data_IF_240702782893
#
_entry.id   IF_240702782893
#
_cell.length_a   1.000
_cell.length_b   1.000
_cell.length_c   1.000
_cell.angle_alpha   90.00
_cell.angle_beta   90.00
_cell.angle_gamma   90.00
#
_symmetry.space_group_name_H-M   'P 1'
#
loop_
_entity.id
_entity.type
_entity.pdbx_description
1 polymer ?
#
# COMPACT_ATOMS: atom_id res chain seq x y z
N UNK A 1 6.57 -19.86 8.36
CA UNK A 1 5.53 -18.96 8.58
C UNK A 1 4.19 -19.11 9.37
N UNK A 2 3.93 -18.44 10.32
CA UNK A 2 3.25 -18.20 11.11
C UNK A 2 2.20 -17.28 10.91
N UNK A 3 2.32 -15.95 10.76
CA UNK A 3 1.44 -14.88 10.87
C UNK A 3 1.64 -14.20 9.10
N UNK A 4 0.79 -13.52 8.75
CA UNK A 4 1.13 -13.15 7.52
C UNK A 4 0.11 -11.54 7.50
N UNK A 5 0.65 -10.70 7.22
CA UNK A 5 0.57 -9.40 7.21
C UNK A 5 -0.34 -9.35 5.45
N UNK A 6 -1.67 -9.17 5.60
CA UNK A 6 -2.29 -8.83 4.51
C UNK A 6 -2.75 -7.03 4.13
N UNK A 7 -1.95 -6.54 3.26
CA UNK A 7 -2.44 -4.96 2.64
C UNK A 7 -3.68 -5.19 1.85
N UNK A 8 -4.34 -4.71 1.25
CA UNK A 8 -5.60 -4.86 0.85
C UNK A 8 -6.45 -3.13 0.53
N UNK A 9 -7.18 -3.07 -0.44
CA UNK A 9 -8.03 -2.44 -1.03
C UNK A 9 -9.22 -2.25 -0.23
N UNK A 10 -9.83 -0.86 0.32
CA UNK A 10 -11.02 -0.93 0.71
C UNK A 10 -12.36 -0.92 0.19
N UNK A 11 -11.87 -0.87 -1.00
CA UNK A 11 -13.37 -0.51 -2.32
C UNK A 11 -14.05 -1.64 -2.52
N UNK A 12 -15.45 -1.46 -2.07
CA UNK A 12 -16.64 -2.32 -2.62
C UNK A 12 -16.72 -2.55 -3.83
N UNK A 13 -16.48 -1.89 -4.60
CA UNK A 13 -16.72 -2.03 -5.99
C UNK A 13 -15.64 -2.66 -6.66
N UNK A 14 -14.44 -3.42 -6.14
CA UNK A 14 -13.11 -4.40 -7.05
C UNK A 14 -13.91 -5.08 -7.68
N UNK A 15 -13.34 -5.94 -9.07
CA UNK A 15 -13.59 -6.72 -9.71
C UNK A 15 -13.96 -7.80 -9.06
N UNK A 16 -14.80 -9.23 -9.73
CA UNK A 16 -15.06 -10.48 -8.87
C UNK A 16 -13.65 -11.06 -8.54
N UNK A 17 -12.67 -11.22 -9.84
CA UNK A 17 -11.70 -11.63 -9.76
C UNK A 17 -11.00 -11.45 -8.33
N UNK A 18 -10.80 -9.86 -8.07
CA UNK A 18 -9.84 -9.56 -7.29
C UNK A 18 -10.52 -9.77 -5.65
N UNK A 19 -12.16 -10.18 -5.57
CA UNK A 19 -12.79 -10.67 -4.58
C UNK A 19 -12.65 -11.99 -3.87
N UNK A 20 -12.16 -12.56 -5.44
CA UNK A 20 -11.97 -14.38 -5.09
C UNK A 20 -10.82 -14.47 -4.51
N UNK A 21 -9.93 -13.87 -4.94
CA UNK A 21 -8.60 -13.84 -5.06
C UNK A 21 -8.55 -13.36 -3.12
N UNK A 22 -9.05 -12.95 -2.69
CA UNK A 22 -8.98 -12.15 -1.01
C UNK A 22 -9.62 -13.48 -0.51
N UNK A 23 -11.24 -13.98 -1.26
CA UNK A 23 -11.52 -15.30 -0.21
C UNK A 23 -10.53 -16.36 -0.25
N UNK A 24 -10.11 -16.63 -1.53
CA UNK A 24 -8.98 -18.11 -1.26
C UNK A 24 -7.91 -17.46 -0.24
N UNK A 25 -7.68 -16.45 -0.28
CA UNK A 25 -6.54 -15.97 0.64
C UNK A 25 -6.87 -16.53 1.88
N UNK A 26 -7.56 -15.71 2.40
CA UNK A 26 -8.23 -15.90 3.95
C UNK A 26 -8.72 -17.26 3.91
N UNK A 27 -8.85 -18.52 3.19
CA UNK A 27 -9.32 -19.78 2.93
C UNK A 27 -8.05 -20.34 3.44
N UNK A 28 -6.93 -19.95 2.53
CA UNK A 28 -5.80 -20.83 2.49
C UNK A 28 -4.76 -20.70 3.54
N UNK A 29 -5.13 -19.54 4.50
CA UNK A 29 -4.56 -18.97 5.89
C UNK A 29 -5.34 -20.07 6.96
N UNK A 30 -6.53 -20.15 7.31
CA UNK A 30 -7.12 -21.13 7.95
C UNK A 30 -6.60 -22.42 7.53
N UNK A 31 -7.12 -23.09 6.32
CA UNK A 31 -6.50 -24.19 5.83
C UNK A 31 -5.02 -24.35 6.59
N UNK A 32 -3.96 -23.67 6.68
CA UNK A 32 -2.75 -23.50 6.59
C UNK A 32 -2.12 -23.49 8.51
N UNK A 33 -3.40 -23.36 8.85
CA UNK A 33 -3.09 -22.87 10.63
C UNK A 33 -2.08 -21.54 10.48
N UNK A 34 -2.17 -20.59 9.57
CA UNK A 34 -1.60 -19.48 9.48
C UNK A 34 -2.58 -18.36 10.22
N UNK A 35 -1.91 -17.11 10.87
CA UNK A 35 -2.72 -16.29 11.95
C UNK A 35 -2.83 -15.05 10.45
N UNK A 36 -4.20 -14.41 10.32
CA UNK A 36 -4.24 -13.58 9.65
C UNK A 36 -3.53 -11.94 10.06
N UNK A 37 -3.06 -11.15 9.74
CA UNK A 37 -2.79 -10.06 10.49
C UNK A 37 -3.28 -8.70 9.42
N UNK A 38 -4.20 -7.73 9.87
CA UNK A 38 -4.74 -6.44 8.64
C UNK A 38 -5.31 -5.46 9.43
N UNK A 39 -5.51 -4.57 8.41
CA UNK A 39 -5.56 -3.75 8.91
C UNK A 39 -7.42 -3.10 9.62
N UNK A 40 -7.79 -4.04 10.17
CA UNK A 40 -9.21 -3.92 11.11
C UNK A 40 -10.37 -3.58 10.24
N UNK A 41 -10.86 -3.37 9.17
CA UNK A 41 -11.82 -2.94 9.02
C UNK A 41 -12.57 -3.55 7.93
N UNK A 42 -14.27 -3.32 7.72
CA UNK A 42 -14.66 -4.26 7.22
C UNK A 42 -15.38 -4.20 5.80
N UNK A 43 -14.33 -3.72 5.10
CA UNK A 43 -14.84 -2.94 3.74
C UNK A 43 -14.11 -3.59 2.81
N UNK A 44 -14.34 -3.56 1.35
CA UNK A 44 -13.82 -4.30 0.46
C UNK A 44 -13.37 -5.76 0.23
N UNK A 45 -11.79 -5.68 0.03
CA UNK A 45 -10.89 -6.94 -0.22
C UNK A 45 -10.75 -6.99 1.51
N UNK A 46 -10.46 -5.99 2.27
CA UNK A 46 -10.08 -6.25 3.39
C UNK A 46 -11.28 -7.05 4.57
N UNK A 47 -12.27 -6.85 4.41
CA UNK A 47 -13.37 -7.92 4.35
C UNK A 47 -13.06 -9.13 4.13
N UNK A 48 -13.30 -9.15 2.90
CA UNK A 48 -13.49 -10.31 2.19
C UNK A 48 -12.41 -11.16 2.97
N UNK A 49 -11.32 -11.07 2.44
CA UNK A 49 -9.56 -11.75 3.27
C UNK A 49 -10.16 -12.32 5.02
N UNK A 50 -10.44 -11.24 5.80
CA UNK A 50 -10.61 -11.16 7.20
C UNK A 50 -11.84 -12.72 7.41
N UNK A 51 -12.74 -12.08 6.58
CA UNK A 51 -13.88 -12.98 6.76
C UNK A 51 -14.09 -14.44 6.28
N UNK A 52 -13.13 -14.69 5.07
CA UNK A 52 -12.60 -15.86 4.51
C UNK A 52 -12.12 -16.66 5.55
N UNK A 53 -11.10 -16.19 6.36
CA UNK A 53 -10.11 -16.90 7.10
C UNK A 53 -10.80 -16.67 8.32
N UNK A 54 -11.97 -16.40 8.79
CA UNK A 54 -12.62 -16.34 10.05
C UNK A 54 -13.70 -17.89 10.10
N UNK A 55 -14.66 -17.77 8.52
CA UNK A 55 -15.36 -18.63 8.58
C UNK A 55 -15.06 -19.55 8.48
N UNK A 56 -13.56 -19.90 8.01
CA UNK A 56 -13.11 -21.29 8.10
C UNK A 56 -12.27 -21.22 8.90
N UNK A 57 -12.56 -21.19 10.93
CA UNK A 57 -11.73 -21.05 12.19
C UNK A 57 -10.62 -20.70 11.66
N UNK A 58 -9.97 -20.08 11.10
CA UNK A 58 -8.53 -19.16 11.29
C UNK A 58 -8.81 -18.14 11.79
N UNK A 59 -7.18 -17.95 12.80
CA UNK A 59 -7.05 -17.18 13.29
C UNK A 59 -6.80 -15.39 13.07
N UNK A 60 -7.53 -14.75 13.08
CA UNK A 60 -7.73 -13.28 12.57
C UNK A 60 -7.32 -11.95 13.20
N UNK A 61 -6.19 -11.31 13.28
CA UNK A 61 -5.97 -9.76 14.17
C UNK A 61 -6.10 -8.84 13.42
N UNK A 62 -6.64 -7.45 13.81
CA UNK A 62 -7.17 -6.54 12.96
C UNK A 62 -6.61 -5.19 13.85
N UNK A 63 -5.86 -4.69 13.17
CA UNK A 63 -5.41 -3.23 13.76
C UNK A 63 -5.40 -1.60 13.03
N UNK A 64 -6.17 -1.31 14.00
CA UNK A 64 -7.10 0.14 13.73
C UNK A 64 -6.30 1.34 14.31
N UNK A 65 -6.61 2.50 14.11
CA UNK A 65 -6.13 3.68 14.92
C UNK A 65 -7.33 3.69 15.60
N UNK A 66 -6.96 4.26 16.84
CA UNK A 66 -7.99 4.74 18.31
C UNK A 66 -9.23 5.40 17.49
N UNK A 67 -8.49 6.45 16.87
CA UNK A 67 -9.83 7.34 16.21
C UNK A 67 -10.75 6.97 15.58
N UNK A 68 -10.53 5.43 14.98
CA UNK A 68 -11.90 4.61 13.84
C UNK A 68 -12.06 3.58 14.57
N UNK A 69 -12.09 3.30 16.10
CA UNK A 69 -12.71 2.54 16.42
C UNK A 69 -14.12 2.24 16.65
N UNK A 70 -14.55 3.53 17.02
CA UNK A 70 -16.11 3.73 16.79
C UNK A 70 -16.92 3.44 15.68
N UNK A 71 -16.19 3.77 14.51
CA UNK A 71 -16.32 3.52 13.04
C UNK A 71 -17.74 2.13 13.41
N UNK A 72 -18.35 2.41 12.25
CA UNK A 72 -19.26 1.40 12.05
C UNK A 72 -19.03 0.37 11.10
N UNK A 73 -17.41 0.67 10.60
CA UNK A 73 -16.75 0.47 9.56
C UNK A 73 -15.93 -0.91 9.71
N UNK A 74 -15.38 -0.85 11.53
CA UNK A 74 -14.37 -1.31 11.75
C UNK A 74 -15.44 -3.15 11.97
N UNK A 75 -14.53 -3.96 11.77
CA UNK A 75 -14.72 -5.59 11.60
C UNK A 75 -15.01 -5.73 13.33
N UNK A 76 -15.85 -6.43 13.64
CA UNK A 76 -15.94 -6.58 15.36
C UNK A 76 -16.56 -8.51 15.51
N UNK A 77 -15.86 -8.98 14.59
CA UNK A 77 -16.00 -10.34 14.78
C UNK A 77 -14.38 -11.19 14.99
N UNK A 78 -13.19 -10.01 14.92
CA UNK A 78 -11.99 -10.43 14.91
C UNK A 78 -11.58 -11.23 16.52
N UNK A 79 -10.77 -12.20 16.54
CA UNK A 79 -10.10 -12.64 17.01
C UNK A 79 -9.34 -11.83 18.43
N UNK A 80 -9.13 -11.21 17.58
CA UNK A 80 -8.27 -9.84 18.48
C UNK A 80 -7.89 -8.55 17.50
N UNK A 81 -8.34 -7.19 18.29
CA UNK A 81 -8.55 -6.01 18.08
C UNK A 81 -7.74 -5.23 18.37
N UNK A 82 -6.78 -4.38 18.13
CA UNK A 82 -5.39 -3.80 18.61
C UNK A 82 -5.65 -2.32 17.82
N UNK A 83 -5.32 -1.45 18.90
CA UNK A 83 -5.56 -0.16 18.89
C UNK A 83 -4.23 0.74 18.79
N UNK A 84 -4.18 1.74 18.13
CA UNK A 84 -3.03 2.74 18.38
C UNK A 84 -3.24 3.92 17.78
N UNK A 85 -2.18 4.72 18.24
CA UNK A 85 -2.28 6.68 18.25
C UNK A 85 -2.23 6.56 16.34
N UNK A 86 -1.57 5.99 15.48
CA UNK A 86 -1.07 6.84 14.35
C UNK A 86 -1.53 5.91 13.51
N UNK A 87 -1.64 6.37 12.12
CA UNK A 87 -1.62 5.33 11.11
C UNK A 87 0.04 4.53 10.73
N UNK A 88 1.22 5.41 11.17
CA UNK A 88 2.91 4.57 11.26
C UNK A 88 2.67 4.05 12.06
N UNK A 89 1.87 3.83 13.23
CA UNK A 89 2.30 2.82 14.28
C UNK A 89 1.20 1.39 13.65
N UNK A 90 0.02 1.80 13.38
CA UNK A 90 -0.64 1.15 12.55
C UNK A 90 0.47 -0.03 11.75
N UNK A 91 0.81 0.69 10.72
CA UNK A 91 1.80 0.09 10.03
C UNK A 91 2.85 -0.66 10.49
N UNK A 92 3.70 0.07 11.46
CA UNK A 92 4.33 -1.17 12.08
C UNK A 92 4.29 -1.72 12.85
N UNK A 93 2.72 -2.04 13.64
CA UNK A 93 2.38 -2.83 14.00
C UNK A 93 1.61 -4.08 13.48
N UNK A 94 1.72 -3.91 12.27
CA UNK A 94 0.76 -5.15 11.51
C UNK A 94 2.63 -5.25 10.70
N UNK A 95 3.60 -4.93 10.66
CA UNK A 95 5.01 -5.42 10.39
C UNK A 95 5.20 -6.47 11.35
N UNK A 96 5.26 -5.53 12.65
CA UNK A 96 6.01 -6.48 13.84
C UNK A 96 5.47 -7.81 14.02
N UNK A 97 4.04 -8.18 13.35
CA UNK A 97 3.76 -8.93 13.65
C UNK A 97 4.01 -10.38 12.59
N UNK A 98 4.01 -9.55 11.15
CA UNK A 98 4.40 -10.22 10.02
C UNK A 98 5.70 -11.36 10.17
N UNK A 99 5.20 -12.59 9.38
CA UNK A 99 6.80 -13.29 8.97
C UNK A 99 7.27 -13.32 7.55
N UNK A 100 5.85 -12.78 6.82
CA UNK A 100 5.62 -12.43 5.11
C UNK A 100 4.39 -11.25 5.01
N UNK A 101 4.51 -10.54 4.33
CA UNK A 101 3.41 -9.62 3.50
C UNK A 101 3.23 -9.93 2.36
N UNK A 102 1.77 -9.35 2.61
CA UNK A 102 0.99 -9.77 0.97
C UNK A 102 0.24 -8.64 0.59
N UNK A 103 0.21 -8.21 -0.73
CA UNK A 103 -0.20 -6.95 -0.74
C UNK A 103 -1.24 -7.33 -2.26
N UNK A 104 -2.72 -7.62 -1.93
CA UNK A 104 -3.63 -7.63 -2.57
C UNK A 104 -4.45 -6.05 -3.09
N UNK A 105 -4.78 -6.24 -4.18
CA UNK A 105 -4.85 -5.15 -5.15
C UNK A 105 -5.83 -4.08 -4.39
N UNK A 106 -5.59 -2.47 -4.21
CA UNK A 106 -5.69 -1.64 -3.85
C UNK A 106 -4.93 -0.23 -3.90
N UNK A 107 -6.35 0.92 -3.58
CA UNK A 107 -5.50 2.34 -3.78
C UNK A 107 -4.12 2.55 -3.24
N UNK A 108 -4.10 4.26 -3.11
CA UNK A 108 -3.31 5.08 -2.45
C UNK A 108 -3.20 4.52 -0.88
N UNK A 109 -3.48 3.95 -0.41
CA UNK A 109 -3.31 3.72 1.23
C UNK A 109 -2.69 2.29 1.17
N UNK A 110 -2.70 1.28 0.17
CA UNK A 110 -2.06 -0.02 -0.05
C UNK A 110 -0.58 0.35 -0.87
N UNK A 111 -0.82 0.70 -1.38
CA UNK A 111 -0.02 1.65 -1.95
C UNK A 111 1.49 2.48 -0.84
N UNK A 112 1.02 3.06 -0.12
CA UNK A 112 2.03 3.44 1.16
C UNK A 112 2.34 2.58 1.81
N UNK A 113 1.76 1.35 2.07
CA UNK A 113 1.96 0.32 3.00
C UNK A 113 2.97 -0.61 2.07
N UNK A 114 2.87 -0.68 0.70
CA UNK A 114 3.93 -1.48 0.00
C UNK A 114 5.25 -0.81 0.40
N UNK A 115 5.07 0.75 -0.30
CA UNK A 115 6.25 1.41 -0.53
C UNK A 115 7.36 1.34 0.81
N UNK A 116 6.59 1.37 1.86
CA UNK A 116 6.97 1.40 2.99
C UNK A 116 7.68 0.39 3.41
N UNK A 117 7.46 -0.78 3.37
CA UNK A 117 7.81 -2.13 2.91
C UNK A 117 9.45 -2.25 2.31
N UNK A 118 8.87 -2.54 0.97
CA UNK A 118 9.93 -1.99 0.16
C UNK A 118 11.09 -1.44 0.26
N UNK A 119 10.86 -0.25 0.78
CA UNK A 119 12.27 0.77 1.06
C UNK A 119 12.48 0.28 2.47
N UNK A 120 12.35 -0.21 3.71
CA UNK A 120 12.51 -0.78 4.39
C UNK A 120 13.57 -1.85 4.23
N UNK A 121 12.92 -2.56 3.27
CA UNK A 121 14.09 -3.81 2.82
C UNK A 121 15.24 -3.63 1.99
N UNK A 122 15.07 -2.33 0.77
CA UNK A 122 16.21 -1.35 0.33
C UNK A 122 17.19 -1.41 1.54
N UNK A 123 17.02 -0.23 2.49
CA UNK A 123 17.94 0.10 3.95
C UNK A 123 18.25 -1.26 4.32
N UNK A 124 17.66 -2.62 4.74
CA UNK A 124 18.20 -3.63 4.99
C UNK A 124 17.62 -3.67 6.13
N UNK A 125 16.93 -3.86 6.84
CA UNK A 125 15.84 -3.09 8.21
C UNK A 125 15.18 -5.11 8.47
N UNK A 126 14.69 -5.52 7.37
CA UNK A 126 13.94 -6.50 7.81
C UNK A 126 14.47 -7.70 6.40
N UNK A 127 14.06 -8.90 6.65
CA UNK A 127 13.93 -10.18 5.97
C UNK A 127 12.32 -10.64 5.97
N UNK A 128 12.27 -9.95 5.15
CA UNK A 128 10.61 -10.88 5.40
C UNK A 128 10.42 -10.34 3.83
N UNK A 129 9.27 -11.48 3.06
CA UNK A 129 8.89 -11.68 1.39
C UNK A 129 7.88 -10.36 1.68
N UNK A 130 7.69 -9.32 0.74
CA UNK A 130 6.93 -8.79 0.00
C UNK A 130 6.30 -9.18 -0.77
N UNK A 131 5.17 -10.08 -1.18
CA UNK A 131 4.53 -10.83 -2.34
C UNK A 131 2.94 -9.87 -2.73
N UNK A 132 3.29 -9.57 -4.40
CA UNK A 132 2.44 -8.82 -5.26
C UNK A 132 1.27 -10.12 -5.41
N UNK A 133 0.15 -9.92 -4.94
CA UNK A 133 -0.80 -11.40 -5.00
C UNK A 133 -1.50 -10.27 -6.67
N UNK A 134 -0.47 -10.74 -7.54
CA UNK A 134 -1.07 -9.69 -8.93
C UNK A 134 -2.25 -10.61 -9.80
N UNK A 135 -3.33 -10.54 -9.60
CA UNK A 135 -4.31 -10.92 -10.19
C UNK A 135 -4.74 -9.97 -11.32
N UNK A 136 -5.10 -10.61 -12.14
CA UNK A 136 -5.34 -9.62 -13.51
C UNK A 136 -3.82 -8.69 -14.36
N UNK A 137 -2.72 -8.93 -13.57
CA UNK A 137 -1.75 -8.12 -14.47
C UNK A 137 -1.97 -6.77 -13.32
N UNK A 138 -2.61 -6.82 -12.45
CA UNK A 138 -2.87 -5.33 -11.25
C UNK A 138 -1.86 -4.83 -11.15
N UNK A 139 -0.93 -5.55 -10.90
CA UNK A 139 0.35 -4.91 -9.91
C UNK A 139 1.16 -4.55 -11.48
N UNK A 140 1.28 -5.22 -12.37
CA UNK A 140 2.43 -5.00 -13.74
C UNK A 140 3.29 -3.12 -13.75
N UNK A 141 2.44 -2.62 -14.12
CA UNK A 141 3.02 -1.42 -14.21
C UNK A 141 3.66 -0.98 -12.94
N UNK A 142 3.15 -1.32 -11.30
CA UNK A 142 3.78 -0.89 -10.41
C UNK A 142 5.24 -1.54 -10.40
N UNK A 143 5.47 -2.55 -10.43
CA UNK A 143 6.88 -3.83 -10.84
C UNK A 143 7.26 -2.90 -12.45
N UNK A 144 6.57 -2.78 -13.61
CA UNK A 144 8.02 -2.18 -14.33
C UNK A 144 7.96 -0.63 -13.60
N UNK A 145 8.26 -0.14 -12.77
CA UNK A 145 8.25 1.26 -12.49
C UNK A 145 9.78 1.04 -11.83
N UNK A 146 9.83 -0.36 -11.10
CA UNK A 146 11.44 -0.41 -10.22
C UNK A 146 12.06 -1.06 -11.69
N UNK A 147 11.33 -2.00 -12.79
CA UNK A 147 12.20 -2.52 -13.46
C UNK A 147 12.58 -2.17 -14.59
N UNK A 148 12.56 -1.19 -15.56
CA UNK A 148 12.07 -0.23 -16.22
C UNK A 148 13.23 0.15 -16.52
N UNK A 149 13.52 0.20 -17.76
CA UNK A 149 15.19 0.97 -18.70
C UNK A 149 15.65 1.77 -17.96
N UNK A 150 14.68 3.41 -17.54
CA UNK A 150 15.00 4.15 -17.58
C UNK A 150 16.02 4.65 -16.02
N UNK A 151 15.19 3.50 -15.36
CA UNK A 151 15.73 3.14 -13.95
C UNK A 151 16.81 2.07 -13.68
N UNK A 152 17.14 1.49 -15.34
CA UNK A 152 17.93 0.54 -15.06
C UNK A 152 19.76 1.31 -14.78
N UNK A 153 20.20 1.11 -13.79
CA UNK A 153 21.42 1.51 -13.67
C UNK A 153 21.71 2.00 -12.13
N UNK A 154 20.45 2.54 -11.10
CA UNK A 154 20.86 2.76 -9.54
C UNK A 154 20.88 1.10 -8.68
N UNK A 155 21.73 1.19 -7.95
CA UNK A 155 21.97 0.29 -6.87
C UNK A 155 20.85 -0.13 -6.36
N UNK A 156 20.06 1.25 -5.75
CA UNK A 156 18.91 1.02 -4.65
C UNK A 156 17.45 0.47 -5.65
N UNK A 157 17.40 0.59 -7.22
CA UNK A 157 15.91 0.11 -7.36
C UNK A 157 16.05 -1.63 -7.70
N UNK A 158 17.77 -1.74 -7.69
CA UNK A 158 17.75 -3.35 -7.98
C UNK A 158 17.74 -4.06 -6.62
N UNK A 159 17.61 -3.25 -5.53
CA UNK A 159 17.10 -3.66 -3.70
C UNK A 159 15.86 -3.71 -3.64
N UNK A 160 14.97 -2.88 -4.56
CA UNK A 160 13.95 -3.19 -4.46
C UNK A 160 13.27 -4.60 -5.04
N UNK A 161 13.86 -4.86 -6.06
CA UNK A 161 13.91 -6.13 -7.05
C UNK A 161 13.74 -7.66 -6.01
N UNK A 162 14.48 -7.48 -5.15
CA UNK A 162 15.13 -8.29 -3.99
C UNK A 162 13.83 -8.59 -3.02
N UNK A 163 13.18 -8.02 -2.63
CA UNK A 163 11.65 -8.10 -1.61
C UNK A 163 10.40 -7.72 -2.82
N UNK A 164 10.15 -7.51 -3.46
CA UNK A 164 9.24 -7.52 -4.37
C UNK A 164 8.96 -8.69 -5.50
N UNK A 165 7.57 -9.32 -4.75
CA UNK A 165 8.25 -10.94 -5.41
C UNK A 165 6.52 -11.03 -6.38
N UNK A 166 6.90 -11.37 -7.51
CA UNK A 166 5.53 -11.26 -7.51
C UNK A 166 4.79 -12.39 -8.01
N UNK A 167 3.30 -12.76 -7.40
CA UNK A 167 2.82 -13.85 -7.45
C UNK A 167 1.20 -13.64 -8.54
N UNK A 168 1.22 -14.63 -9.35
CA UNK A 168 -0.11 -14.65 -10.20
C UNK A 168 -1.36 -15.53 -9.19
N UNK A 169 -1.14 -16.19 -8.80
CA UNK A 169 -2.15 -16.98 -7.93
C UNK A 169 -1.97 -16.30 -6.29
N UNK A 170 -2.92 -16.85 -5.25
CA UNK A 170 -3.16 -16.75 -4.04
C UNK A 170 -2.22 -18.20 -3.59
N UNK A 171 -2.18 -19.41 -4.24
CA UNK A 171 -1.51 -20.70 -4.30
C UNK A 171 0.10 -20.52 -4.32
N UNK A 172 0.64 -19.68 -5.77
CA UNK A 172 1.55 -19.25 -5.91
C UNK A 172 2.11 -18.05 -5.16
N UNK A 173 1.41 -17.37 -3.99
CA UNK A 173 1.77 -16.61 -3.08
C UNK A 173 2.11 -16.83 -2.35
N UNK A 174 1.59 -18.02 -1.74
CA UNK A 174 1.86 -18.95 -0.16
C UNK A 174 3.59 -19.48 -0.98
N UNK A 175 3.19 -20.31 -1.72
CA UNK A 175 4.49 -20.76 -2.45
C UNK A 175 5.35 -20.15 -2.22
N UNK A 176 5.94 -19.42 -3.55
CA UNK A 176 6.81 -17.75 -3.42
C UNK A 176 7.31 -17.45 -2.04
N UNK A 177 6.48 -17.08 -1.28
CA UNK A 177 6.95 -16.64 0.12
C UNK A 177 7.87 -17.23 1.17
N UNK A 178 7.25 -18.92 1.00
CA UNK A 178 7.89 -19.82 1.44
C UNK A 178 9.50 -20.57 0.82
N UNK A 179 9.38 -19.97 -0.57
CA UNK A 179 10.47 -20.39 -1.35
C UNK A 179 11.69 -19.09 -1.13
N UNK A 180 11.35 -18.09 -0.81
CA UNK A 180 12.29 -16.79 -0.89
C UNK A 180 13.16 -16.68 -0.17
N UNK A 181 14.25 -16.05 -0.32
CA UNK A 181 15.72 -16.19 0.44
C UNK A 181 15.70 -14.90 0.45
N UNK A 182 16.06 -14.30 1.68
CA UNK A 182 16.40 -13.10 1.85
C UNK A 182 17.97 -12.83 1.28
N UNK A 183 18.01 -11.20 0.47
CA UNK A 183 19.52 -11.45 0.16
C UNK A 183 20.45 -10.92 1.19
N UNK A 184 21.33 -11.24 1.00
CA UNK A 184 22.91 -10.96 1.66
C UNK A 184 22.91 -9.50 2.76
N UNK A 185 22.31 -8.79 2.59
CA UNK A 185 22.23 -7.30 2.92
C UNK A 185 20.94 -7.07 4.15
N UNK A 186 19.80 -7.78 3.85
CA UNK A 186 18.62 -7.91 4.43
C UNK A 186 19.05 -8.25 6.13
N UNK A 187 18.49 -7.29 6.72
CA UNK A 187 18.29 -7.20 8.23
C UNK A 187 19.65 -7.34 9.04
N UNK A 188 20.63 -6.27 8.48
CA UNK A 188 21.69 -5.96 8.87
C UNK A 188 21.60 -4.47 9.79
N UNK A 189 20.34 -4.04 9.75
CA UNK A 189 20.32 -2.81 10.53
C UNK A 189 18.73 -3.39 11.20
N UNK A 190 18.85 -2.89 12.62
CA UNK A 190 17.64 -3.47 13.28
C UNK A 190 16.27 -2.74 13.77
N UNK A 191 15.46 -3.71 12.96
CA UNK A 191 14.27 -3.12 12.90
C UNK A 191 13.47 -2.83 14.25
N UNK A 192 13.92 -2.55 15.11
CA UNK A 192 13.13 -2.47 16.44
C UNK A 192 13.59 -1.14 17.07
N UNK A 193 14.70 -0.19 15.97
CA UNK A 193 15.40 0.98 16.28
C UNK A 193 14.27 1.94 16.50
N UNK A 194 13.78 3.20 17.72
CA UNK A 194 13.15 3.74 17.71
C UNK A 194 12.10 4.40 16.59
N UNK A 195 12.51 4.85 15.16
CA UNK A 195 12.52 5.50 14.53
C UNK A 195 12.91 4.82 12.99
N UNK A 196 12.22 3.50 12.73
CA UNK A 196 12.00 2.92 11.26
C UNK A 196 11.46 4.11 10.13
N UNK A 197 12.47 4.69 9.11
CA UNK A 197 12.27 5.42 8.26
C UNK A 197 10.87 6.09 7.77
N UNK A 198 10.23 6.76 7.82
CA UNK A 198 9.11 7.10 7.65
C UNK A 198 8.24 9.23 7.39
N UNK A 199 7.56 9.39 6.38
CA UNK A 199 7.27 10.49 5.77
C UNK A 199 5.70 10.72 5.93
N UNK A 200 5.35 10.36 7.37
CA UNK A 200 4.09 10.31 7.57
C UNK A 200 3.76 12.04 8.13
N UNK A 201 5.30 12.33 9.36
CA UNK A 201 5.09 13.68 9.92
C UNK A 201 5.86 14.51 8.40
N UNK A 202 6.66 14.61 7.73
CA UNK A 202 7.43 15.41 6.64
C UNK A 202 6.39 16.19 5.59
N UNK A 203 4.99 15.98 6.12
CA UNK A 203 3.87 16.54 5.44
C UNK A 203 3.07 17.86 6.28
N UNK A 204 3.54 18.18 7.62
CA UNK A 204 2.61 18.55 8.49
C UNK A 204 3.38 19.77 8.96
N UNK A 205 4.36 19.76 7.73
CA UNK A 205 4.77 21.32 7.66
C UNK A 205 4.07 22.34 7.65
N UNK A 206 3.37 23.39 7.82
CA UNK A 206 3.23 24.72 7.88
C UNK A 206 3.86 25.73 6.49
N UNK A 207 5.10 25.41 6.66
CA UNK A 207 6.11 26.19 5.29
C UNK A 207 5.98 25.92 4.27
N UNK A 208 5.46 24.39 4.16
CA UNK A 208 5.94 24.14 2.77
C UNK A 208 4.01 24.76 1.76
N UNK A 209 4.30 25.12 0.85
CA UNK A 209 3.96 25.98 -0.15
C UNK A 209 3.11 24.45 -0.81
N UNK A 210 3.87 23.38 -1.66
CA UNK A 210 4.19 22.19 -1.73
C UNK A 210 5.04 21.00 -1.83
N UNK A 211 4.70 20.06 -2.30
CA UNK A 211 5.06 18.24 -2.44
C UNK A 211 5.58 18.37 -3.52
N UNK A 212 6.75 18.42 -3.90
CA UNK A 212 7.07 18.26 -4.99
C UNK A 212 8.32 16.44 -5.60
N UNK A 213 7.70 15.40 -5.95
CA UNK A 213 8.08 14.58 -5.97
C UNK A 213 9.20 14.53 -7.58
N UNK A 214 10.56 14.31 -7.59
CA UNK A 214 11.26 14.43 -8.64
C UNK A 214 12.27 13.24 -8.48
N UNK A 215 12.23 12.33 -7.69
CA UNK A 215 13.17 11.32 -7.27
C UNK A 215 12.01 10.04 -7.54
N UNK A 216 13.09 9.66 -8.86
CA UNK A 216 12.58 7.79 -8.99
C UNK A 216 13.06 6.98 -8.36
N UNK A 217 13.57 7.24 -7.33
CA UNK A 217 14.20 6.01 -6.53
C UNK A 217 13.15 5.25 -5.47
N UNK A 218 13.31 4.67 -4.52
CA UNK A 218 12.96 3.75 -3.83
C UNK A 218 12.37 4.27 -2.54
N UNK A 219 12.97 5.42 -1.98
CA UNK A 219 12.53 6.85 -0.92
C UNK A 219 11.68 7.64 -2.20
N UNK A 220 11.73 8.47 -2.88
CA UNK A 220 11.32 9.19 -3.56
C UNK A 220 9.96 8.34 -4.11
N UNK A 221 9.64 7.11 -4.25
CA UNK A 221 8.40 6.75 -5.18
C UNK A 221 7.72 6.46 -3.06
N UNK A 222 8.14 5.89 -2.32
CA UNK A 222 7.19 5.72 -0.73
C UNK A 222 6.83 7.33 -0.84
N UNK A 223 8.06 8.11 -0.48
CA UNK A 223 7.27 9.79 -0.64
C UNK A 223 6.23 9.97 -1.08
N UNK A 224 6.25 10.13 -2.34
CA UNK A 224 4.87 10.04 -3.74
C UNK A 224 3.22 9.04 -2.81
N UNK A 225 3.85 7.94 -2.47
CA UNK A 225 2.80 7.11 -1.61
C UNK A 225 2.21 8.06 -0.82
N UNK A 226 2.87 7.79 0.40
CA UNK A 226 2.78 8.62 1.58
C UNK A 226 2.17 9.81 1.30
N UNK A 227 2.48 10.50 0.46
CA UNK A 227 1.94 11.66 0.52
C UNK A 227 0.46 11.59 -0.07
N UNK A 228 0.36 11.11 -1.10
CA UNK A 228 -1.06 11.07 -1.86
C UNK A 228 -1.88 10.08 -1.13
N UNK A 229 -1.15 9.14 -0.04
CA UNK A 229 -2.58 8.45 0.54
C UNK A 229 -2.60 9.21 2.07
N UNK A 230 -2.06 10.48 2.34
CA UNK A 230 -2.05 11.28 3.65
C UNK A 230 -3.07 12.74 2.73
N UNK A 231 -2.91 12.60 1.57
CA UNK A 231 -3.86 14.08 1.08
C UNK A 231 -5.47 13.50 0.66
N UNK A 232 -5.47 12.08 0.47
CA UNK A 232 -6.57 11.60 0.07
C UNK A 232 -7.28 11.09 1.88
N UNK A 233 -6.27 11.10 2.59
CA UNK A 233 -7.29 11.27 3.83
C UNK A 233 -7.76 12.25 4.85
N UNK A 234 -7.20 13.86 3.79
CA UNK A 234 -7.22 15.12 4.31
C UNK A 234 -6.39 15.51 5.43
N UNK A 235 -5.41 14.76 5.60
CA UNK A 235 -4.12 14.79 6.66
C UNK A 235 -3.11 16.04 6.07
N UNK A 236 -3.39 16.13 4.93
CA UNK A 236 -2.53 17.60 4.73
C UNK A 236 -3.63 18.88 3.10
N UNK A 237 -3.13 19.23 3.05
CA UNK A 237 -4.08 20.25 2.07
C UNK A 237 -2.88 20.59 1.00
N UNK A 238 -1.48 20.31 1.11
CA UNK A 238 -0.52 20.79 0.20
C UNK A 238 -0.47 20.48 -1.11
N UNK A 239 -0.44 21.03 -2.25
CA UNK A 239 -0.65 20.51 -3.63
C UNK A 239 0.40 19.53 -3.34
N UNK A 240 0.42 18.30 -4.38
CA UNK A 240 1.34 17.76 -5.33
C UNK A 240 1.93 17.42 -5.96
N UNK A 241 2.93 17.58 -6.78
CA UNK A 241 3.43 17.50 -8.02
C UNK A 241 3.95 16.56 -8.46
N UNK A 242 3.91 15.74 -9.82
CA UNK A 242 4.89 14.81 -10.16
C UNK A 242 5.94 15.33 -10.92
N UNK A 243 7.01 15.87 -11.30
CA UNK A 243 7.66 16.02 -11.97
C UNK A 243 8.60 14.89 -13.04
N UNK A 244 7.94 14.52 -13.86
CA UNK A 244 7.58 13.26 -14.99
C UNK A 244 8.90 13.38 -16.03
N UNK A 245 10.05 14.00 -15.70
CA UNK A 245 10.98 14.11 -16.95
C UNK A 245 11.47 12.26 -17.09
N UNK A 246 11.96 12.57 -18.64
CA UNK A 246 12.10 11.52 -19.73
C UNK A 246 11.01 10.41 -19.02
N UNK A 247 9.77 10.74 -18.54
CA UNK A 247 9.01 9.17 -18.34
C UNK A 247 9.06 8.53 -17.54
N UNK A 248 10.17 9.02 -16.47
CA UNK A 248 10.77 8.45 -14.99
C UNK A 248 9.22 7.69 -14.52
N UNK A 249 8.31 8.50 -14.44
CA UNK A 249 7.13 8.08 -13.93
C UNK A 249 6.37 7.10 -14.60
N UNK A 250 6.28 7.41 -15.90
CA UNK A 250 5.22 6.66 -16.79
C UNK A 250 4.25 5.61 -16.57
N UNK A 251 5.39 3.91 -15.97
CA UNK A 251 4.59 3.11 -15.45
C UNK A 251 3.84 2.86 -14.19
N UNK A 252 4.75 4.15 -13.10
CA UNK A 252 3.43 4.85 -12.10
C UNK A 252 2.43 5.44 -11.97
N UNK A 253 2.19 6.37 -13.22
CA UNK A 253 1.00 6.91 -13.54
C UNK A 253 0.22 5.85 -14.16
N UNK A 254 0.74 5.04 -14.88
CA UNK A 254 -0.70 4.16 -15.66
C UNK A 254 -0.88 3.16 -14.81
N UNK A 255 -0.58 3.03 -13.31
CA UNK A 255 -0.85 1.72 -12.68
C UNK A 255 -1.69 2.69 -11.57
N UNK A 256 -1.71 4.16 -11.38
CA UNK A 256 -2.30 5.03 -10.58
C UNK A 256 -3.77 5.04 -11.95
N UNK A 257 -3.71 5.10 -13.31
CA UNK A 257 -5.07 4.95 -14.09
C UNK A 257 -5.71 3.13 -14.31
N UNK A 258 -4.60 2.38 -13.98
CA UNK A 258 -5.29 1.35 -14.27
C UNK A 258 -6.51 0.81 -12.32
N UNK A 259 -5.75 1.63 -11.34
CA UNK A 259 -5.92 1.81 -10.26
C UNK A 259 -7.06 2.12 -10.07
N UNK A 260 -7.74 3.36 -10.83
CA UNK A 260 -8.77 4.14 -10.98
C UNK A 260 -9.70 3.55 -11.69
N UNK A 261 -9.31 2.81 -12.99
CA UNK A 261 -10.56 1.89 -13.56
C UNK A 261 -10.88 0.55 -13.05
N UNK A 262 -9.94 -0.13 -12.26
CA UNK A 262 -10.06 -0.59 -10.73
C UNK A 262 -11.17 -0.42 -9.61
N UNK A 263 -11.47 0.91 -9.49
CA UNK A 263 -12.12 1.37 -8.50
C UNK A 263 -11.68 1.18 -7.27
N UNK A 264 -10.37 1.53 -7.03
CA UNK A 264 -9.43 1.46 -5.70
C UNK A 264 -9.02 2.98 -5.72
N UNK A 265 -8.52 3.63 -6.41
CA UNK A 265 -8.49 4.92 -6.87
C UNK A 265 -9.89 5.54 -7.21
N UNK A 266 -10.64 6.60 -6.69
CA UNK A 266 -11.58 7.27 -7.12
C UNK A 266 -10.97 8.36 -8.10
N UNK A 267 -12.22 8.78 -9.06
CA UNK A 267 -11.75 10.01 -10.29
C UNK A 267 -11.23 11.38 -9.31
N UNK A 268 -12.02 11.44 -8.26
CA UNK A 268 -11.71 12.89 -7.74
C UNK A 268 -9.91 12.46 -7.29
N UNK A 269 -9.56 11.44 -6.36
CA UNK A 269 -8.37 11.29 -6.16
C UNK A 269 -7.30 11.21 -7.25
N UNK A 270 -7.61 11.24 -8.25
CA UNK A 270 -6.71 11.55 -9.60
C UNK A 270 -6.47 13.00 -9.44
N UNK A 271 -7.61 13.77 -9.16
CA UNK A 271 -6.69 15.51 -9.45
C UNK A 271 -5.98 15.82 -7.89
N UNK A 272 -5.40 14.81 -7.06
CA UNK A 272 -4.97 15.23 -6.16
C UNK A 272 -3.42 15.56 -6.19
N UNK A 273 -3.11 15.36 -7.60
CA UNK A 273 -1.83 15.66 -7.92
C UNK A 273 -1.70 16.18 -9.22
N UNK A 274 -0.80 17.16 -9.68
CA UNK A 274 -0.39 17.41 -10.92
C UNK A 274 0.76 16.99 -11.79
N UNK A 275 1.33 16.61 -12.73
CA UNK A 275 2.00 15.88 -13.37
C UNK A 275 2.52 16.62 -14.49
N UNK A 276 3.26 17.12 -14.41
CA UNK A 276 4.53 17.98 -15.67
C UNK A 276 5.97 17.31 -16.03
N UNK A 277 6.23 17.54 -17.34
CA UNK A 277 7.95 17.28 -17.43
C UNK A 277 9.17 18.37 -17.16
N UNK A 278 8.18 19.41 -17.32
CA UNK A 278 9.08 20.84 -16.74
C UNK A 278 8.43 21.42 -15.62
N UNK A 279 9.76 22.26 -14.74
CA UNK A 279 9.29 22.49 -13.85
C UNK A 279 8.31 24.00 -13.52
N UNK A 280 8.48 24.49 -14.33
CA UNK A 280 7.72 26.08 -14.89
C UNK A 280 6.02 25.09 -14.93
N UNK A 281 5.76 24.72 -15.71
CA UNK A 281 4.47 24.27 -16.33
C UNK A 281 3.99 23.22 -14.88
N UNK A 282 4.59 23.13 -14.53
CA UNK A 282 4.61 22.21 -13.27
C UNK A 282 4.08 23.29 -12.06
N UNK A 283 4.75 23.98 -11.54
CA UNK A 283 4.13 24.98 -10.84
C UNK A 283 3.14 26.23 -11.16
N UNK A 284 2.99 26.13 -12.16
CA UNK A 284 1.63 26.60 -12.83
C UNK A 284 0.44 25.47 -12.55
N UNK A 285 0.70 24.52 -12.78
CA UNK A 285 -0.33 23.25 -12.15
C UNK A 285 -0.67 23.78 -10.60
N UNK A 286 0.07 23.61 -10.36
CA UNK A 286 0.51 23.32 -8.66
C UNK A 286 -0.19 24.91 -8.23
N UNK A 287 -0.13 25.75 -8.48
CA UNK A 287 -0.99 27.13 -8.18
C UNK A 287 -2.51 27.27 -8.42
N UNK A 288 -2.64 26.59 -9.85
CA UNK A 288 -4.30 25.84 -10.11
C UNK A 288 -4.93 24.93 -8.75
N UNK A 289 -4.15 24.08 -8.48
CA UNK A 289 -4.44 23.27 -7.32
C UNK A 289 -4.53 23.46 -6.39
N UNK A 290 -3.65 24.50 -5.82
CA UNK A 290 -4.09 24.81 -4.44
C UNK A 290 -4.93 26.06 -4.18
N UNK A 291 -5.54 26.36 -5.40
CA UNK A 291 -7.22 26.63 -4.97
C UNK A 291 -8.11 25.87 -5.38
N UNK A 292 -7.80 24.71 -5.69
CA UNK A 292 -9.14 23.36 -5.64
C UNK A 292 -9.47 22.79 -4.67
N UNK A 293 -10.49 22.83 -4.10
CA UNK A 293 -11.23 22.17 -3.07
C UNK A 293 -11.82 20.86 -3.43
N UNK A 294 -11.25 19.44 -3.02
CA UNK A 294 -11.72 18.47 -3.21
C UNK A 294 -12.39 17.56 -1.93
N UNK A 295 -14.02 17.54 -2.13
CA UNK A 295 -14.04 16.85 -0.94
C UNK A 295 -14.44 15.25 -1.24
N UNK A 296 -13.66 14.42 -0.46
CA UNK A 296 -13.36 12.89 -0.52
C UNK A 296 -14.32 11.71 0.03
N UNK A 297 -15.56 12.48 0.55
CA UNK A 297 -16.39 12.20 1.99
C UNK A 297 -16.92 10.85 1.50
N UNK A 298 -17.63 10.44 0.31
CA UNK A 298 -18.98 9.33 0.32
C UNK A 298 -18.65 8.57 -0.78
N UNK A 299 -16.95 8.72 -1.97
CA UNK A 299 -17.39 7.73 -3.21
C UNK A 299 -16.70 6.14 -2.90
N UNK A 300 -15.41 6.21 -1.88
CA UNK A 300 -14.11 4.74 -1.78
C UNK A 300 -15.14 3.75 -1.22
N UNK A 301 -15.65 3.82 -0.30
CA UNK A 301 -15.83 2.65 0.57
C UNK A 301 -17.07 1.41 0.04
N UNK A 302 -18.17 1.96 -0.56
CA UNK A 302 -19.15 1.36 -1.35
C UNK A 302 -20.38 0.16 0.00
N UNK A 303 -20.95 -0.16 -0.57
CA UNK A 303 -21.37 -1.14 0.78
C UNK A 303 -20.82 -2.08 0.92
N UNK A 304 -21.46 -2.44 2.31
CA UNK A 304 -20.35 -3.79 2.60
C UNK A 304 -20.45 -4.89 1.58
N UNK A 305 -19.64 -5.97 1.15
CA UNK A 305 -19.19 -6.65 0.63
C UNK A 305 -20.06 -7.96 1.47
N UNK A 306 -20.89 -8.57 0.50
CA UNK A 306 -21.92 -10.06 0.90
C UNK A 306 -20.72 -11.07 0.47
N UNK A 307 -20.87 -11.77 1.32
CA UNK A 307 -20.22 -12.81 1.66
C UNK A 307 -20.80 -14.34 1.66
#
# INVERSE_FOLDING_TARGET
>A
MQTITVYAGSSGFAPETHNNAARALGHLCAEKDITLCYGGMNAGLMYLVAEACRRNNGRVIGIIPSKLRDSERVHKELDELITVETLWERKREMYYRADAIFALPGGFGTFDEVAEILYWGVLGFHKKPMVMVNIDGYWDDFMDFFQNKVHQGTEELGKVTDFLIEATSVEDAFAKAEAWQAPAYAGKRDDRAEQLPNFEDAFSDDLLNAIIIDDASGQGVYQAATALALRQLGKHSLPIGILNNKGAFDPLLKWIDDASAARYITAKCTELFAVASDQQVLSQKLDILAKHQIDLHEEKWGDKPEF
#
